data_IF_534560478179
#
_entry.id   IF_534560478179
#
_cell.length_a   1.000
_cell.length_b   1.000
_cell.length_c   1.000
_cell.angle_alpha   90.00
_cell.angle_beta   90.00
_cell.angle_gamma   90.00
#
_symmetry.space_group_name_H-M   'P 1'
#
loop_
_entity.id
_entity.type
_entity.pdbx_description
1 polymer ?
#
# COMPACT_ATOMS: atom_id res chain seq x y z
N UNK A 1 -0.32 -17.16 -18.18
CA UNK A 1 0.24 -16.52 -17.08
C UNK A 1 -0.42 -17.00 -15.43
N UNK A 2 0.61 -17.36 -14.80
CA UNK A 2 -0.90 -18.39 -13.21
C UNK A 2 -1.34 -17.24 -12.24
N UNK A 3 -2.25 -17.34 -11.85
CA UNK A 3 -3.04 -16.93 -11.65
C UNK A 3 -2.36 -16.60 -9.97
N UNK A 4 -2.09 -15.32 -9.38
CA UNK A 4 -1.06 -15.43 -8.08
C UNK A 4 -2.21 -15.86 -6.74
N UNK A 5 -2.34 -16.71 -6.26
CA UNK A 5 -3.15 -16.87 -5.11
C UNK A 5 -3.14 -15.78 -4.21
N UNK A 6 -4.86 -15.87 -3.45
CA UNK A 6 -5.05 -14.49 -2.27
C UNK A 6 -3.62 -14.64 -1.33
N UNK A 7 -3.63 -15.40 -0.79
CA UNK A 7 -1.96 -15.55 0.14
C UNK A 7 -0.45 -14.62 0.19
N UNK A 8 -0.79 -15.25 -1.64
CA UNK A 8 0.85 -14.39 -2.35
C UNK A 8 0.62 -12.99 -2.40
N UNK A 9 -0.96 -12.91 -2.71
CA UNK A 9 -1.30 -11.21 -2.92
C UNK A 9 -1.30 -10.27 -1.32
N UNK A 10 -1.70 -11.49 -0.48
CA UNK A 10 -1.89 -10.78 0.63
C UNK A 10 0.02 -10.53 1.30
N UNK A 11 0.67 -11.18 1.28
CA UNK A 11 2.28 -11.10 1.47
C UNK A 11 2.79 -10.12 0.97
N UNK A 12 2.37 -9.93 -0.52
CA UNK A 12 3.12 -8.51 -0.95
C UNK A 12 2.75 -7.80 -0.95
N UNK A 13 1.56 -7.24 -0.53
CA UNK A 13 1.04 -6.34 0.13
C UNK A 13 1.48 -5.85 1.00
N UNK A 14 1.43 -6.65 2.08
CA UNK A 14 2.29 -6.68 3.80
C UNK A 14 3.70 -6.56 3.29
N UNK A 15 4.23 -6.81 2.39
CA UNK A 15 5.94 -6.23 2.21
C UNK A 15 5.57 -4.76 1.66
N UNK A 16 4.60 -4.75 0.92
CA UNK A 16 4.69 -3.07 0.66
C UNK A 16 4.64 -2.07 1.81
N UNK A 17 3.88 -2.69 2.14
CA UNK A 17 3.43 -1.69 3.76
C UNK A 17 4.90 -1.58 4.55
N UNK A 18 5.22 -2.39 4.45
CA UNK A 18 6.44 -2.64 5.13
C UNK A 18 7.68 -1.49 5.37
N UNK A 19 7.42 -1.82 3.55
CA UNK A 19 8.64 -0.51 2.45
C UNK A 19 7.97 0.75 2.71
N UNK A 20 6.93 0.97 3.11
CA UNK A 20 6.62 2.49 3.19
C UNK A 20 5.84 2.93 1.83
N UNK A 21 5.64 1.68 0.63
CA UNK A 21 5.28 2.22 -0.44
C UNK A 21 3.98 2.43 -0.72
N UNK A 22 3.21 1.71 0.14
CA UNK A 22 1.82 1.71 0.94
C UNK A 22 1.07 2.09 2.01
N UNK A 23 0.30 2.46 2.45
CA UNK A 23 -0.39 2.47 3.65
C UNK A 23 -1.68 1.79 3.87
N UNK A 24 -2.31 1.52 5.12
CA UNK A 24 -3.51 0.61 5.28
C UNK A 24 -4.19 2.14 6.44
N UNK A 25 -5.48 2.35 6.06
CA UNK A 25 -6.17 2.97 7.24
C UNK A 25 -7.28 1.77 7.96
N UNK A 26 -6.93 1.55 9.37
CA UNK A 26 -7.13 0.67 10.10
C UNK A 26 -8.83 1.04 10.63
N UNK A 27 -9.79 0.24 10.18
CA UNK A 27 -10.87 0.63 10.60
C UNK A 27 -11.73 -0.27 11.38
N UNK A 28 -12.35 -0.68 12.24
CA UNK A 28 -12.84 -1.82 12.92
C UNK A 28 -12.53 -3.40 12.87
N UNK A 29 -10.81 -2.79 13.00
CA UNK A 29 -10.40 -4.21 13.20
C UNK A 29 -9.75 -4.73 11.42
N UNK A 30 -10.40 -4.08 10.66
CA UNK A 30 -10.19 -4.39 8.93
C UNK A 30 -8.98 -2.73 8.02
N UNK A 31 -7.97 -3.69 7.83
CA UNK A 31 -7.02 -2.52 6.90
C UNK A 31 -7.71 -2.49 5.67
N UNK A 32 -7.99 -1.16 5.75
CA UNK A 32 -8.33 -1.07 4.35
C UNK A 32 -7.25 -0.34 3.49
N UNK A 33 -7.02 -0.80 2.00
CA UNK A 33 -5.85 -0.25 1.45
C UNK A 33 -6.57 0.88 0.26
N UNK A 34 -6.35 2.23 0.49
CA UNK A 34 -6.95 3.03 -0.66
C UNK A 34 -6.35 2.26 -2.34
N UNK A 35 -7.21 2.71 -2.66
CA UNK A 35 -6.68 2.18 -4.48
C UNK A 35 -6.13 3.02 -5.02
N UNK A 36 -6.35 4.25 -5.11
CA UNK A 36 -5.47 5.10 -5.53
C UNK A 36 -3.57 5.50 -5.09
N UNK A 37 -3.34 3.98 -4.25
CA UNK A 37 -2.16 3.92 -4.08
C UNK A 37 -1.53 2.74 -5.08
N UNK A 38 -2.53 2.56 -5.94
CA UNK A 38 -1.84 1.67 -7.68
C UNK A 38 -2.27 2.35 -8.65
N UNK A 39 -1.36 2.34 -9.22
CA UNK A 39 -1.66 2.68 -10.87
C UNK A 39 -2.54 1.36 -11.36
N UNK A 40 -4.06 1.23 -11.81
CA UNK A 40 -4.88 0.71 -12.25
C UNK A 40 -4.55 0.39 -13.67
N UNK A 41 -3.36 1.55 -14.31
CA UNK A 41 -3.05 1.10 -15.70
C UNK A 41 -1.85 0.28 -15.92
N UNK A 42 -1.39 0.79 -15.05
CA UNK A 42 -0.17 0.15 -15.12
C UNK A 42 0.03 -2.08 -13.85
N UNK A 43 -0.84 -2.07 -14.29
CA UNK A 43 -0.83 -3.52 -13.53
C UNK A 43 -1.19 -3.35 -11.80
N UNK A 44 -1.30 -2.67 -11.54
CA UNK A 44 -1.78 -2.08 -10.19
C UNK A 44 -0.38 -2.69 -9.03
N UNK A 45 0.48 -1.82 -9.96
CA UNK A 45 1.66 -1.62 -9.33
C UNK A 45 1.30 -0.20 -8.27
N UNK A 46 2.17 -0.31 -7.18
CA UNK A 46 1.97 0.79 -6.57
C UNK A 46 2.82 1.69 -6.68
N UNK A 47 1.91 3.17 -6.67
CA UNK A 47 2.35 4.45 -7.37
C UNK A 47 3.57 5.13 -6.48
N UNK A 48 4.62 5.39 -7.68
CA UNK A 48 5.75 5.93 -7.50
C UNK A 48 5.94 6.66 -6.02
N UNK A 49 5.26 8.15 -6.26
CA UNK A 49 5.30 9.23 -6.02
C UNK A 49 4.70 9.06 -4.19
N UNK A 50 4.10 8.13 -4.03
CA UNK A 50 3.14 7.73 -2.79
C UNK A 50 4.16 7.54 -1.41
N UNK A 51 5.41 6.82 -1.95
CA UNK A 51 6.75 6.44 -1.16
C UNK A 51 6.70 7.69 -0.56
N UNK A 52 7.42 8.57 -1.17
CA UNK A 52 7.89 10.47 -0.62
C UNK A 52 6.72 10.82 -0.03
N UNK A 53 5.39 10.79 -0.16
CA UNK A 53 4.20 11.52 0.74
C UNK A 53 4.15 10.21 2.27
N UNK A 54 4.68 9.69 1.67
CA UNK A 54 4.49 8.87 3.33
C UNK A 54 5.37 9.22 4.24
N UNK A 55 6.97 9.28 3.55
CA UNK A 55 8.18 9.56 4.43
C UNK A 55 8.12 10.66 4.71
N UNK A 56 7.35 11.82 3.96
CA UNK A 56 7.03 13.38 4.23
C UNK A 56 5.85 13.37 5.99
N UNK A 57 5.05 13.00 5.66
CA UNK A 57 3.83 12.66 6.82
C UNK A 57 4.35 11.94 7.74
N UNK A 58 5.34 10.92 7.70
CA UNK A 58 5.79 10.04 8.79
C UNK A 58 6.11 10.82 9.78
N UNK A 59 7.56 12.12 8.82
CA UNK A 59 7.96 12.92 10.24
C UNK A 59 7.22 13.69 10.85
N UNK A 60 5.84 14.27 10.60
CA UNK A 60 4.90 14.79 11.39
C UNK A 60 4.33 14.39 12.00
N UNK A 61 4.06 13.58 12.94
CA UNK A 61 3.26 13.25 13.63
C UNK A 61 2.41 14.44 14.40
N UNK A 62 1.11 14.18 13.91
CA UNK A 62 -0.27 14.88 14.94
C UNK A 62 0.28 15.95 15.42
N UNK A 63 0.26 17.10 15.30
CA UNK A 63 0.43 18.41 16.36
C UNK A 63 -0.63 18.63 17.59
#
# INVERSE_FOLDING_TARGET
MTAQTVDELKTRVYSLMSEGRIFAINYEGVDYIPTYAFDANGGYQPVPVLKAVIEILAKRKDA
#
